data_IF_952213087344
#
_entry.id   IF_952213087344
#
_cell.length_a   1.000
_cell.length_b   1.000
_cell.length_c   1.000
_cell.angle_alpha   90.00
_cell.angle_beta   90.00
_cell.angle_gamma   90.00
#
_symmetry.space_group_name_H-M   'P 1'
#
loop_
_entity.id
_entity.type
_entity.pdbx_description
1 polymer ?
#
# COMPACT_ATOMS: atom_id res chain seq x y z
N UNK A 1 20.91 -21.91 36.62
CA UNK A 1 20.23 -20.43 35.92
C UNK A 1 19.03 -20.51 35.35
N UNK A 2 17.87 -19.67 35.63
CA UNK A 2 16.66 -19.54 35.31
C UNK A 2 16.93 -19.13 33.67
N UNK A 3 15.81 -19.71 32.76
CA UNK A 3 15.91 -19.37 31.58
C UNK A 3 14.61 -17.95 31.38
N UNK A 4 15.49 -16.88 30.68
CA UNK A 4 14.26 -16.06 30.88
C UNK A 4 12.98 -16.34 29.82
N UNK A 5 11.57 -16.72 30.69
CA UNK A 5 10.05 -16.41 30.41
C UNK A 5 10.02 -15.66 29.44
N UNK A 6 9.62 -15.72 28.17
CA UNK A 6 8.53 -14.96 27.12
C UNK A 6 7.49 -14.86 28.00
N UNK A 7 6.85 -14.14 28.24
CA UNK A 7 5.83 -13.59 28.30
C UNK A 7 4.96 -13.58 26.96
N UNK A 8 3.99 -14.36 26.91
CA UNK A 8 3.21 -14.34 25.45
C UNK A 8 2.01 -13.26 25.70
N UNK A 9 2.06 -12.17 25.00
CA UNK A 9 0.92 -11.13 25.68
C UNK A 9 -0.18 -11.54 24.44
N UNK A 10 -1.23 -12.17 25.37
CA UNK A 10 -2.15 -12.88 24.80
C UNK A 10 -3.32 -11.21 25.10
N UNK A 11 -3.48 -10.67 23.52
CA UNK A 11 -4.89 -9.49 23.84
C UNK A 11 -5.72 -10.17 24.20
N UNK A 12 -6.70 -9.75 25.19
CA UNK A 12 -7.98 -9.58 26.04
C UNK A 12 -8.82 -9.72 24.96
N UNK A 13 -9.42 -10.44 24.81
CA UNK A 13 -10.90 -10.88 23.81
C UNK A 13 -11.86 -9.40 24.54
N UNK A 14 -11.90 -9.36 25.57
CA UNK A 14 -12.51 -7.90 26.21
C UNK A 14 -12.21 -6.90 25.75
N UNK A 15 -11.45 -6.79 25.48
CA UNK A 15 -10.57 -5.42 24.82
C UNK A 15 -11.21 -4.96 23.79
N UNK A 16 -11.65 -6.04 22.79
CA UNK A 16 -11.79 -5.73 21.52
C UNK A 16 -13.70 -5.46 21.64
N UNK A 17 -14.42 -6.20 22.62
CA UNK A 17 -15.84 -6.16 22.75
C UNK A 17 -15.93 -4.37 23.25
N UNK A 18 -15.02 -3.81 24.47
CA UNK A 18 -15.38 -2.70 25.23
C UNK A 18 -14.83 -1.58 24.30
N UNK A 19 -14.15 -1.60 23.22
CA UNK A 19 -13.77 -0.51 22.31
C UNK A 19 -14.74 -0.49 21.00
N UNK A 20 -15.52 -1.46 20.77
CA UNK A 20 -16.87 -1.42 20.52
C UNK A 20 -18.08 -0.93 21.27
N UNK A 21 -17.97 -1.25 22.34
CA UNK A 21 -19.01 -0.83 22.93
C UNK A 21 -18.89 0.41 23.57
N UNK A 22 -17.68 1.19 23.19
CA UNK A 22 -17.42 2.42 24.14
C UNK A 22 -17.69 3.39 22.55
N UNK A 23 -17.75 2.55 21.91
CA UNK A 23 -18.00 3.22 20.24
C UNK A 23 -19.63 3.77 20.00
N UNK A 24 -20.43 2.88 20.92
CA UNK A 24 -21.59 2.68 21.02
C UNK A 24 -22.25 3.65 22.15
N UNK A 25 -21.47 3.66 23.18
CA UNK A 25 -22.17 4.37 24.60
C UNK A 25 -21.14 5.47 24.80
N UNK A 26 -21.07 6.99 25.02
CA UNK A 26 -20.53 7.63 25.14
C UNK A 26 -19.93 7.88 26.56
N UNK A 27 -18.90 7.46 27.28
CA UNK A 27 -18.01 7.63 28.31
C UNK A 27 -17.42 9.25 28.65
N UNK A 28 -17.93 9.38 29.71
CA UNK A 28 -17.39 11.05 30.05
C UNK A 28 -16.08 10.64 29.82
N UNK A 29 -15.07 11.95 29.09
CA UNK A 29 -14.11 12.22 29.46
C UNK A 29 -13.49 12.88 30.52
N UNK A 30 -12.54 12.50 30.56
CA UNK A 30 -11.18 13.35 31.77
C UNK A 30 -10.66 14.36 31.45
N UNK A 31 -11.05 16.25 31.89
CA UNK A 31 -10.65 16.94 31.75
C UNK A 31 -9.05 16.88 31.41
N UNK A 32 -8.24 17.50 30.24
CA UNK A 32 -7.06 18.14 30.31
C UNK A 32 -7.13 19.18 29.15
N UNK A 33 -6.87 20.38 29.07
CA UNK A 33 -7.25 21.29 28.51
C UNK A 33 -6.25 20.98 27.28
N UNK A 34 -6.94 21.28 25.73
CA UNK A 34 -6.84 21.94 24.74
C UNK A 34 -8.02 21.58 23.66
N UNK A 35 -8.91 22.48 22.44
CA UNK A 35 -9.93 22.11 21.80
C UNK A 35 -9.88 20.85 21.38
N UNK A 36 -10.56 19.92 22.33
CA UNK A 36 -11.33 18.85 21.93
C UNK A 36 -12.66 19.14 21.00
N UNK A 37 -12.66 18.45 19.79
CA UNK A 37 -13.63 18.25 18.97
C UNK A 37 -14.80 17.58 19.34
N UNK A 38 -16.15 18.49 19.61
CA UNK A 38 -17.27 17.60 19.86
C UNK A 38 -17.43 16.05 19.26
N UNK A 39 -17.90 15.31 20.16
CA UNK A 39 -18.13 13.76 19.65
C UNK A 39 -18.87 14.15 17.88
N UNK A 40 -19.39 14.50 17.98
CA UNK A 40 -20.26 14.54 16.55
C UNK A 40 -19.15 15.12 15.39
N UNK A 41 -18.57 16.68 16.21
CA UNK A 41 -17.49 16.61 15.00
C UNK A 41 -16.44 15.89 14.57
N UNK A 42 -15.97 14.87 15.54
CA UNK A 42 -14.52 14.43 15.39
C UNK A 42 -15.28 12.75 14.84
N UNK A 43 -16.13 12.68 14.32
CA UNK A 43 -17.07 11.40 13.63
C UNK A 43 -16.93 12.14 12.49
N UNK A 44 -17.19 13.57 11.81
CA UNK A 44 -17.45 13.89 10.71
C UNK A 44 -16.17 13.73 10.28
N UNK A 45 -14.89 14.50 10.99
CA UNK A 45 -13.54 14.48 10.43
C UNK A 45 -12.81 13.15 10.22
N UNK A 46 -13.23 11.93 10.70
CA UNK A 46 -12.58 10.65 10.84
C UNK A 46 -13.65 10.49 9.03
N UNK A 47 -15.38 10.26 9.26
CA UNK A 47 -15.34 10.02 8.03
C UNK A 47 -15.26 10.59 6.64
N UNK A 48 -14.81 12.20 6.89
CA UNK A 48 -13.72 12.54 5.95
C UNK A 48 -12.80 12.22 5.13
N UNK A 49 -11.68 12.23 6.67
CA UNK A 49 -10.17 11.87 6.12
C UNK A 49 -10.42 9.98 5.48
N UNK A 50 -11.05 9.03 5.96
CA UNK A 50 -11.59 7.97 5.67
C UNK A 50 -12.10 8.14 4.20
N UNK A 51 -12.91 9.10 3.86
CA UNK A 51 -13.25 9.18 2.20
C UNK A 51 -12.38 9.28 1.42
N UNK A 52 -11.81 10.76 1.96
CA UNK A 52 -10.34 10.72 1.13
C UNK A 52 -9.14 9.71 0.66
N UNK A 53 -9.17 8.87 1.88
CA UNK A 53 -8.27 7.76 1.97
C UNK A 53 -8.70 6.61 0.77
N UNK A 54 -10.40 6.51 0.55
CA UNK A 54 -10.68 5.45 -0.43
C UNK A 54 -10.52 6.13 -1.94
N UNK A 55 -10.65 7.17 -1.93
CA UNK A 55 -10.40 8.11 -3.20
C UNK A 55 -8.88 8.10 -3.70
N UNK A 56 -8.07 8.19 -2.71
CA UNK A 56 -6.39 8.23 -3.22
C UNK A 56 -6.14 6.30 -3.49
N UNK A 57 -6.73 5.50 -2.73
CA UNK A 57 -6.79 4.30 -2.89
C UNK A 57 -7.21 3.77 -4.08
N UNK A 58 -8.71 4.10 -4.27
CA UNK A 58 -9.00 3.88 -5.69
C UNK A 58 -8.09 4.48 -6.76
N UNK A 59 -7.39 5.94 -7.10
CA UNK A 59 -6.34 5.96 -7.95
C UNK A 59 -5.48 4.78 -8.09
N UNK A 60 -5.13 4.60 -6.75
CA UNK A 60 -3.39 3.89 -7.19
C UNK A 60 -4.59 2.55 -7.37
N UNK A 61 -5.10 2.02 -7.64
CA UNK A 61 -5.76 0.45 -8.23
C UNK A 61 -5.65 0.76 -9.31
N UNK A 62 -6.67 2.13 -9.84
CA UNK A 62 -7.05 2.10 -10.96
C UNK A 62 -6.52 2.63 -12.17
N UNK A 63 -5.48 3.51 -11.74
CA UNK A 63 -4.47 4.34 -12.72
C UNK A 63 -3.70 3.06 -13.43
N UNK A 64 -2.68 2.24 -13.09
CA UNK A 64 -1.72 1.33 -12.93
C UNK A 64 -2.34 0.46 -14.35
N UNK A 65 -3.24 -0.33 -14.02
CA UNK A 65 -3.71 -1.28 -14.97
C UNK A 65 -4.39 -0.83 -16.35
N UNK A 66 -5.50 0.81 -15.94
CA UNK A 66 -5.65 1.75 -17.36
C UNK A 66 -4.27 1.86 -17.89
N UNK A 67 -3.80 2.52 -17.59
CA UNK A 67 -2.36 3.09 -18.04
C UNK A 67 -1.62 1.93 -19.21
N UNK A 68 -1.45 0.61 -18.31
CA UNK A 68 -0.83 -0.46 -19.08
C UNK A 68 -1.36 -0.76 -20.00
N UNK A 69 -2.47 -0.87 -20.01
CA UNK A 69 -3.73 -1.45 -21.07
C UNK A 69 -3.60 -0.44 -22.37
N UNK A 70 -3.71 1.07 -21.89
CA UNK A 70 -4.03 1.92 -22.81
C UNK A 70 -2.75 2.22 -23.72
N UNK A 71 -1.67 2.43 -23.02
CA UNK A 71 0.07 2.62 -23.65
C UNK A 71 0.66 1.18 -24.16
N UNK A 72 -0.26 0.22 -23.82
CA UNK A 72 0.26 -0.86 -24.95
C UNK A 72 -0.71 -1.53 -25.91
N UNK A 73 -1.56 -0.78 -25.95
CA UNK A 73 -2.39 -0.52 -27.59
C UNK A 73 -2.00 0.72 -28.35
N UNK A 74 -1.14 1.39 -27.93
CA UNK A 74 -0.01 2.01 -28.72
C UNK A 74 1.02 1.63 -28.99
N UNK A 75 1.41 1.16 -28.93
CA UNK A 75 2.50 -0.26 -29.11
C UNK A 75 3.72 0.43 -27.85
N UNK A 76 3.46 0.83 -27.34
CA UNK A 76 4.59 1.29 -26.24
C UNK A 76 5.38 -0.28 -25.97
N UNK A 77 6.53 -0.59 -25.56
CA UNK A 77 7.04 -1.30 -24.68
C UNK A 77 6.43 -1.67 -23.37
N UNK A 78 6.80 -2.61 -22.53
CA UNK A 78 6.07 -3.11 -20.95
C UNK A 78 7.14 -2.36 -20.46
N UNK A 79 8.54 -2.02 -20.58
CA UNK A 79 9.19 -1.30 -20.00
C UNK A 79 8.96 0.21 -19.77
N UNK A 80 8.40 0.73 -20.71
CA UNK A 80 7.88 2.03 -20.93
C UNK A 80 6.77 2.22 -20.35
N UNK A 81 5.63 1.23 -20.31
CA UNK A 81 4.76 0.48 -19.44
C UNK A 81 5.01 1.11 -17.91
N UNK A 82 5.85 0.00 -17.50
CA UNK A 82 6.53 -0.16 -16.35
C UNK A 82 7.36 1.38 -15.75
N UNK A 83 7.55 1.96 -16.77
CA UNK A 83 8.54 3.15 -16.30
C UNK A 83 7.64 5.03 -15.85
N UNK A 84 6.67 4.83 -16.67
CA UNK A 84 5.41 5.11 -16.28
C UNK A 84 4.74 5.40 -15.34
N UNK A 85 4.54 3.84 -14.77
CA UNK A 85 3.57 3.64 -13.77
C UNK A 85 4.75 3.82 -12.05
N UNK A 86 6.16 3.28 -12.41
CA UNK A 86 6.84 3.97 -11.56
C UNK A 86 7.16 5.39 -10.98
N UNK A 87 7.02 6.40 -12.27
CA UNK A 87 6.96 8.01 -12.05
C UNK A 87 5.89 8.46 -10.72
N UNK A 88 5.00 8.17 -10.71
CA UNK A 88 4.22 8.18 -9.55
C UNK A 88 4.85 8.00 -7.87
N UNK A 89 5.27 6.86 -7.86
CA UNK A 89 6.05 6.37 -6.94
C UNK A 89 7.46 7.40 -6.84
N UNK A 90 8.15 7.73 -8.20
CA UNK A 90 9.39 8.56 -7.59
C UNK A 90 9.00 9.86 -7.15
N UNK A 91 7.77 10.37 -7.25
CA UNK A 91 7.58 11.72 -6.94
C UNK A 91 7.11 11.66 -5.93
N UNK A 92 6.74 10.53 -5.33
CA UNK A 92 6.26 10.28 -3.67
C UNK A 92 7.53 10.41 -2.79
N UNK A 93 8.61 9.50 -3.63
CA UNK A 93 9.59 9.52 -2.90
C UNK A 93 10.95 11.08 -2.62
N UNK A 94 10.26 11.84 -4.13
CA UNK A 94 11.16 12.50 -4.26
C UNK A 94 10.65 14.05 -3.37
N UNK A 95 9.60 14.00 -3.23
CA UNK A 95 9.01 15.19 -3.11
C UNK A 95 8.70 14.61 -1.39
N UNK A 96 8.46 13.02 -0.75
CA UNK A 96 8.15 13.05 0.56
C UNK A 96 8.62 14.16 1.70
N UNK A 97 10.29 14.64 1.33
CA UNK A 97 11.11 14.88 2.31
C UNK A 97 10.30 16.74 2.37
N UNK A 98 9.76 16.94 1.68
CA UNK A 98 8.52 18.57 1.67
C UNK A 98 7.32 18.52 1.98
N UNK A 99 6.60 17.37 1.85
CA UNK A 99 5.29 17.35 2.55
C UNK A 99 5.10 17.78 3.79
N UNK A 100 5.80 17.65 4.76
CA UNK A 100 5.44 18.48 6.25
C UNK A 100 5.91 19.90 5.84
N UNK A 101 6.75 20.04 5.33
CA UNK A 101 6.44 21.30 5.16
C UNK A 101 5.50 22.32 4.64
N UNK A 102 5.39 21.88 3.50
CA UNK A 102 4.23 22.22 2.63
C UNK A 102 2.37 21.80 3.61
N UNK A 103 2.62 20.66 3.80
CA UNK A 103 1.45 20.84 4.87
C UNK A 103 1.12 21.61 5.86
N UNK A 104 2.63 22.03 6.34
CA UNK A 104 2.56 22.91 7.57
C UNK A 104 2.44 24.58 7.33
N UNK A 105 2.58 24.90 5.57
CA UNK A 105 2.11 26.28 5.27
C UNK A 105 0.52 26.22 5.12
N UNK A 106 -0.20 25.15 4.54
CA UNK A 106 -0.87 25.03 3.75
C UNK A 106 -2.11 24.42 5.07
N UNK A 107 -1.92 23.67 6.21
CA UNK A 107 -3.00 23.33 6.50
C UNK A 107 -3.42 21.81 6.00
N UNK A 108 -4.05 20.93 6.67
CA UNK A 108 -3.90 19.61 6.65
C UNK A 108 -4.86 19.86 5.32
N UNK A 109 -6.54 19.91 6.12
CA UNK A 109 -7.80 20.29 5.04
C UNK A 109 -7.11 20.54 3.76
N UNK A 110 -6.36 22.02 3.70
CA UNK A 110 -6.25 22.28 2.46
C UNK A 110 -5.22 21.51 1.49
N UNK A 111 -4.60 20.93 1.94
CA UNK A 111 -3.40 19.72 1.36
C UNK A 111 -4.33 18.86 0.89
N UNK A 112 -5.28 17.94 1.49
CA UNK A 112 -6.22 17.36 1.26
C UNK A 112 -6.40 17.45 0.03
N UNK A 113 -7.49 18.67 -0.19
CA UNK A 113 -8.02 19.41 -0.92
C UNK A 113 -7.34 19.99 -1.92
N UNK A 114 -6.47 20.20 -2.06
CA UNK A 114 -5.67 20.62 -3.36
C UNK A 114 -4.87 19.42 -4.35
N UNK A 115 -4.76 18.67 -3.12
CA UNK A 115 -3.81 17.29 -3.75
C UNK A 115 -4.98 16.21 -4.79
N UNK A 116 -6.47 16.04 -3.89
CA UNK A 116 -7.12 15.37 -4.56
C UNK A 116 -7.71 16.04 -5.68
N UNK A 117 -8.11 17.22 -5.84
CA UNK A 117 -8.55 17.75 -6.89
C UNK A 117 -7.63 18.18 -7.92
N UNK A 118 -6.08 18.70 -7.91
CA UNK A 118 -5.41 18.70 -8.58
C UNK A 118 -5.12 17.52 -9.49
N UNK A 119 -5.06 16.07 -8.85
CA UNK A 119 -4.68 14.80 -9.24
C UNK A 119 -5.92 14.20 -10.01
N UNK A 120 -7.36 14.93 -9.61
CA UNK A 120 -8.48 14.74 -10.72
C UNK A 120 -8.48 15.40 -11.61
N UNK A 121 -8.01 16.65 -11.79
CA UNK A 121 -7.70 17.41 -12.86
C UNK A 121 -6.22 16.49 -13.82
N UNK A 122 -5.59 16.27 -13.39
CA UNK A 122 -4.19 15.64 -14.12
C UNK A 122 -5.34 14.30 -14.75
N UNK A 123 -6.09 13.63 -14.09
CA UNK A 123 -6.50 12.21 -14.93
C UNK A 123 -7.41 12.44 -15.37
N UNK A 124 -8.27 13.06 -15.41
CA UNK A 124 -9.01 13.65 -16.35
C UNK A 124 -8.29 14.42 -17.88
N UNK A 125 -7.65 15.01 -17.43
CA UNK A 125 -6.97 15.74 -18.79
C UNK A 125 -5.39 14.11 -19.63
N UNK A 126 -5.48 13.46 -19.11
CA UNK A 126 -4.02 12.96 -19.42
C UNK A 126 -4.81 12.27 -21.09
N UNK A 127 -5.79 11.91 -21.09
CA UNK A 127 -6.70 11.60 -22.23
C UNK A 127 -5.96 12.30 -23.62
N UNK A 128 -5.67 13.79 -23.25
CA UNK A 128 -5.45 14.71 -24.34
C UNK A 128 -3.90 14.84 -24.64
N UNK A 129 -3.20 13.98 -23.93
CA UNK A 129 -2.13 13.21 -24.52
C UNK A 129 -1.66 11.90 -25.09
N UNK A 130 -1.25 11.93 -26.35
CA UNK A 130 -0.54 10.36 -26.64
C UNK A 130 0.65 9.60 -26.02
N UNK A 131 1.17 9.32 -26.15
CA UNK A 131 2.70 8.26 -25.49
C UNK A 131 3.13 8.59 -24.37
N UNK A 132 4.31 7.37 -24.53
CA UNK A 132 4.64 7.13 -22.70
C UNK A 132 5.20 8.47 -21.93
N UNK A 133 6.06 9.43 -22.86
CA UNK A 133 6.88 10.88 -22.46
C UNK A 133 6.00 11.55 -21.74
N UNK A 134 4.47 12.18 -22.23
CA UNK A 134 3.93 12.78 -21.76
C UNK A 134 3.23 12.41 -20.39
N UNK A 135 2.53 10.86 -20.85
CA UNK A 135 1.86 10.22 -19.63
C UNK A 135 3.00 10.31 -18.39
N UNK A 136 4.18 9.63 -18.58
CA UNK A 136 5.17 9.96 -17.35
C UNK A 136 5.12 11.43 -16.45
N UNK A 137 4.79 12.30 -17.56
CA UNK A 137 5.28 13.59 -16.34
C UNK A 137 3.91 13.43 -15.85
N UNK A 138 2.21 13.27 -16.59
CA UNK A 138 1.38 13.27 -15.33
C UNK A 138 1.22 12.43 -14.27
N UNK A 139 1.97 11.58 -14.45
CA UNK A 139 1.77 10.58 -13.53
C UNK A 139 2.95 10.51 -12.39
N UNK A 140 3.88 11.80 -12.84
CA UNK A 140 4.98 12.23 -11.89
C UNK A 140 3.91 13.15 -11.06
N UNK A 141 3.36 14.20 -11.83
CA UNK A 141 2.56 15.35 -10.65
C UNK A 141 1.42 14.62 -10.39
N UNK A 142 0.81 13.88 -10.82
CA UNK A 142 -0.38 12.71 -9.72
C UNK A 142 0.56 12.06 -8.63
N UNK A 143 1.38 11.11 -8.94
CA UNK A 143 2.42 11.38 -7.18
C UNK A 143 2.38 12.30 -6.45
N UNK A 144 3.22 13.28 -6.79
CA UNK A 144 3.13 14.42 -5.98
C UNK A 144 2.17 15.10 -5.25
N UNK A 145 1.26 15.57 -5.87
CA UNK A 145 -0.72 16.02 -5.19
C UNK A 145 -1.09 14.81 -4.81
N UNK A 146 -1.24 13.45 -4.92
CA UNK A 146 -1.83 12.40 -4.15
C UNK A 146 -1.14 11.68 -2.98
N UNK A 147 0.64 12.21 -3.42
CA UNK A 147 1.16 11.88 -2.33
C UNK A 147 0.93 13.00 -0.97
N UNK A 148 0.78 14.04 -1.37
CA UNK A 148 0.45 14.88 -0.21
C UNK A 148 -0.75 14.87 0.53
N UNK A 149 -2.02 14.64 -0.58
CA UNK A 149 -3.26 14.19 0.10
C UNK A 149 -2.56 12.37 1.57
N UNK A 150 -1.96 11.77 0.59
CA UNK A 150 -1.78 10.46 1.36
C UNK A 150 -1.27 10.95 2.85
N UNK A 151 -0.20 11.76 2.96
CA UNK A 151 0.78 11.68 3.98
C UNK A 151 -0.24 12.55 4.83
N UNK A 152 -0.79 13.56 4.13
CA UNK A 152 -2.00 15.20 4.51
C UNK A 152 -2.89 13.75 5.69
N UNK A 153 -3.58 13.27 5.22
CA UNK A 153 -4.16 12.36 5.92
C UNK A 153 -4.27 11.39 6.86
N UNK A 154 -3.01 11.02 6.70
CA UNK A 154 -1.48 10.12 7.94
C UNK A 154 -1.66 10.99 8.93
N UNK A 155 -1.36 12.28 8.76
CA UNK A 155 -1.13 12.86 10.01
C UNK A 155 -2.86 13.74 10.51
N UNK A 156 -3.41 13.74 9.48
CA UNK A 156 -4.31 14.32 9.82
C UNK A 156 -5.06 13.04 11.17
N UNK A 157 -5.06 12.47 10.08
CA UNK A 157 -5.68 10.91 11.25
C UNK A 157 -5.34 10.70 12.59
N UNK A 158 -3.90 11.24 12.78
CA UNK A 158 -2.77 10.86 13.75
C UNK A 158 -3.24 11.56 14.74
N UNK A 159 -3.58 13.24 14.59
CA UNK A 159 -3.90 14.40 15.25
C UNK A 159 -5.14 14.32 15.62
N UNK A 160 -6.09 13.44 14.96
CA UNK A 160 -7.80 13.52 15.73
C UNK A 160 -7.77 12.07 16.85
N UNK A 161 -7.03 11.13 16.85
CA UNK A 161 -6.96 10.01 17.08
C UNK A 161 -6.41 10.29 18.74
N UNK A 162 -6.88 9.63 19.27
CA UNK A 162 -6.54 9.32 20.83
C UNK A 162 -5.77 8.70 20.82
N UNK A 163 -4.86 8.20 21.83
CA UNK A 163 -3.76 7.03 21.95
C UNK A 163 -4.23 5.95 22.20
N UNK A 164 -5.41 5.78 23.04
CA UNK A 164 -5.62 4.58 23.29
C UNK A 164 -6.70 4.15 21.86
N UNK A 165 -7.28 4.69 21.06
CA UNK A 165 -7.63 4.24 20.15
C UNK A 165 -6.45 4.43 18.51
N UNK A 166 -6.18 4.77 18.44
CA UNK A 166 -4.53 5.49 17.32
C UNK A 166 -4.76 3.98 16.12
N UNK A 167 -4.37 2.88 16.98
CA UNK A 167 -4.22 1.57 16.21
C UNK A 167 -5.43 1.19 15.37
N UNK A 168 -6.50 1.04 16.21
CA UNK A 168 -7.72 0.58 15.65
C UNK A 168 -8.38 1.63 14.24
N UNK A 169 -8.06 2.95 14.99
CA UNK A 169 -8.62 4.08 13.52
C UNK A 169 -7.57 3.62 11.97
N UNK A 170 -6.24 4.25 12.48
CA UNK A 170 -5.24 3.51 11.56
C UNK A 170 -5.33 2.46 10.88
N UNK A 171 -5.86 0.99 11.40
CA UNK A 171 -6.25 -0.59 10.74
C UNK A 171 -7.30 0.10 9.91
N UNK A 172 -8.39 0.81 10.32
CA UNK A 172 -9.97 1.17 9.82
C UNK A 172 -9.58 2.46 8.63
N UNK A 173 -8.65 3.12 8.76
CA UNK A 173 -7.75 3.94 7.49
C UNK A 173 -7.38 2.85 6.56
N UNK A 174 -5.91 1.55 7.11
CA UNK A 174 -5.47 0.83 5.63
C UNK A 174 -6.66 0.36 5.11
N UNK A 175 -7.75 -0.56 5.78
CA UNK A 175 -8.64 -1.23 5.34
C UNK A 175 -9.79 -0.65 4.43
N UNK A 176 -9.76 0.81 4.42
CA UNK A 176 -10.91 1.38 3.56
C UNK A 176 -10.08 2.34 2.47
N UNK A 177 -8.39 2.37 2.55
CA UNK A 177 -7.47 2.62 1.23
C UNK A 177 -7.22 1.32 0.60
N UNK A 178 -7.45 0.18 1.25
CA UNK A 178 -7.51 -1.18 0.38
C UNK A 178 -8.59 -1.49 -0.40
N UNK A 179 -9.25 -0.93 0.29
CA UNK A 179 -10.97 -1.07 -0.77
C UNK A 179 -10.86 0.11 -1.53
N UNK A 180 -10.71 1.17 -1.32
CA UNK A 180 -10.68 1.75 -2.42
C UNK A 180 -9.30 0.88 -3.67
N UNK A 181 -8.37 0.45 -3.45
CA UNK A 181 -7.15 -0.04 -4.26
C UNK A 181 -8.19 -1.00 -4.94
N UNK A 182 -8.97 -2.38 -4.18
CA UNK A 182 -9.91 -3.41 -5.11
C UNK A 182 -9.95 -2.38 -5.94
N UNK A 183 -11.51 -1.54 -5.96
CA UNK A 183 -12.30 -0.72 -6.68
C UNK A 183 -11.68 0.12 -7.67
N UNK A 184 -10.74 0.22 -8.03
CA UNK A 184 -9.87 0.61 -9.27
C UNK A 184 -9.95 -0.17 -10.30
N UNK A 185 -9.63 -1.46 -10.26
CA UNK A 185 -9.62 -2.85 -11.35
C UNK A 185 -10.88 -2.50 -11.90
N UNK A 186 -12.05 -2.85 -10.36
CA UNK A 186 -13.87 -3.15 -10.61
C UNK A 186 -14.05 -2.06 -11.52
N UNK A 187 -14.01 -0.80 -11.18
CA UNK A 187 -14.30 0.19 -11.80
C UNK A 187 -13.81 0.14 -13.54
N UNK A 188 -12.93 0.26 -13.84
CA UNK A 188 -12.47 -0.71 -15.10
C UNK A 188 -13.49 -1.19 -15.67
N UNK A 189 -13.09 -2.44 -15.42
CA UNK A 189 -14.57 -3.41 -15.78
C UNK A 189 -15.36 -3.15 -16.11
N UNK A 190 -16.15 -2.07 -15.35
CA UNK A 190 -17.44 -1.30 -16.22
C UNK A 190 -17.22 -0.34 -17.09
N UNK A 191 -16.45 0.93 -17.04
CA UNK A 191 -15.96 1.69 -18.01
C UNK A 191 -15.06 1.32 -19.60
N UNK A 192 -14.34 0.36 -18.84
CA UNK A 192 -13.25 -0.26 -20.45
C UNK A 192 -12.27 0.61 -20.08
N UNK A 193 -11.07 0.67 -20.82
CA UNK A 193 -10.04 1.13 -21.13
C UNK A 193 -9.94 2.47 -22.41
N UNK A 194 -10.57 2.76 -22.93
CA UNK A 194 -10.89 3.21 -24.33
C UNK A 194 -11.19 4.59 -23.82
N UNK A 195 -10.28 5.35 -24.82
CA UNK A 195 -11.34 7.04 -24.80
C UNK A 195 -11.29 7.91 -23.46
N UNK A 196 -11.76 8.95 -23.21
CA UNK A 196 -12.19 9.69 -22.26
C UNK A 196 -12.61 9.04 -20.79
N UNK A 197 -13.72 8.19 -21.43
CA UNK A 197 -14.39 8.12 -20.46
C UNK A 197 -14.10 7.19 -19.15
N UNK A 198 -13.12 5.75 -19.05
CA UNK A 198 -12.38 6.09 -17.95
C UNK A 198 -11.64 7.01 -16.84
N UNK A 199 -11.17 8.05 -17.62
CA UNK A 199 -10.63 8.82 -17.08
C UNK A 199 -11.26 9.98 -16.56
N UNK A 200 -11.92 10.78 -17.16
CA UNK A 200 -13.07 11.02 -16.38
C UNK A 200 -14.40 10.54 -15.45
N UNK A 201 -14.45 8.92 -15.61
CA UNK A 201 -14.96 8.52 -14.43
C UNK A 201 -14.30 8.23 -13.64
N UNK A 202 -13.15 8.02 -13.68
CA UNK A 202 -12.05 8.31 -12.08
C UNK A 202 -11.96 9.56 -11.81
N UNK A 203 -11.55 10.35 -12.50
CA UNK A 203 -11.63 11.98 -11.85
C UNK A 203 -12.97 12.49 -11.34
N UNK A 204 -14.24 11.95 -11.49
CA UNK A 204 -15.13 12.21 -10.38
C UNK A 204 -15.36 11.01 -9.58
N UNK A 205 -15.31 10.05 -9.22
CA UNK A 205 -15.25 9.39 -8.50
C UNK A 205 -14.08 9.80 -7.20
N UNK A 206 -12.97 10.45 -7.85
CA UNK A 206 -11.83 10.90 -6.89
C UNK A 206 -12.56 12.35 -6.12
N UNK A 207 -13.20 13.22 -6.98
CA UNK A 207 -13.40 14.33 -6.77
C UNK A 207 -14.84 14.12 -5.74
N UNK A 208 -15.69 13.33 -5.27
CA UNK A 208 -16.72 12.67 -4.96
C UNK A 208 -16.36 12.74 -3.40
N UNK A 209 -14.95 11.77 -3.36
CA UNK A 209 -14.45 11.87 -1.92
C UNK A 209 -13.85 13.42 -1.32
N UNK A 210 -13.91 14.42 -1.58
CA UNK A 210 -13.79 15.68 -1.33
C UNK A 210 -15.19 16.12 -0.45
N UNK A 211 -16.47 15.45 -1.23
CA UNK A 211 -17.73 15.79 -0.35
C UNK A 211 -17.57 16.15 0.99
N UNK A 212 -17.44 15.07 1.83
CA UNK A 212 -17.56 14.99 3.40
C UNK A 212 -16.23 15.89 4.17
N UNK A 213 -15.13 16.19 2.80
CA UNK A 213 -14.09 17.46 3.36
C UNK A 213 -14.18 18.06 3.46
N UNK A 214 -14.65 18.96 2.12
CA UNK A 214 -15.49 20.54 2.23
C UNK A 214 -16.83 20.78 3.11
N UNK A 215 -17.54 19.87 3.59
CA UNK A 215 -18.25 20.16 4.66
C UNK A 215 -17.50 20.22 5.88
N UNK A 216 -16.40 19.71 6.27
CA UNK A 216 -15.94 20.04 7.53
C UNK A 216 -15.47 21.82 7.74
N UNK A 217 -16.09 22.43 8.85
CA UNK A 217 -16.01 24.08 9.21
C UNK A 217 -15.10 24.02 10.11
N UNK A 218 -14.08 24.66 10.15
CA UNK A 218 -13.42 25.39 11.34
C UNK A 218 -11.71 24.99 11.07
N UNK A 219 -10.61 25.61 11.45
CA UNK A 219 -9.23 25.07 11.24
C UNK A 219 -8.74 24.09 12.13
N UNK A 220 -8.26 23.44 11.13
CA UNK A 220 -7.89 22.25 11.39
C UNK A 220 -6.69 22.23 12.03
N UNK A 221 -6.43 22.04 13.01
CA UNK A 221 -5.09 21.89 14.22
C UNK A 221 -3.59 22.08 13.04
N UNK A 222 -2.96 22.75 13.75
CA UNK A 222 -1.31 23.03 13.46
C UNK A 222 -0.76 21.56 13.46
N UNK A 223 -0.20 20.97 12.11
CA UNK A 223 0.95 20.30 12.19
C UNK A 223 2.21 20.25 12.84
N UNK A 224 1.85 20.27 13.89
CA UNK A 224 3.21 20.93 14.92
C UNK A 224 3.83 19.54 15.08
N UNK A 225 4.96 18.55 14.15
CA UNK A 225 5.32 18.22 14.77
C UNK A 225 6.34 17.62 13.68
N UNK A 226 7.98 18.28 13.74
CA UNK A 226 8.98 18.03 12.93
C UNK A 226 9.14 16.44 13.50
N UNK A 227 8.77 15.45 12.95
CA UNK A 227 9.46 13.71 13.14
C UNK A 227 10.60 14.06 12.82
N UNK A 228 12.31 13.50 14.24
CA UNK A 228 12.74 13.47 14.11
C UNK A 228 13.66 11.86 13.05
N UNK A 229 14.49 13.02 11.93
CA UNK A 229 14.43 12.13 11.03
C UNK A 229 15.54 10.88 11.44
N UNK A 230 15.16 9.51 11.37
CA UNK A 230 15.46 8.54 11.46
C UNK A 230 16.50 8.13 10.43
N UNK A 231 17.83 8.08 10.44
CA UNK A 231 19.49 7.62 9.46
C UNK A 231 18.68 6.13 8.53
N UNK A 232 18.16 6.86 7.44
CA UNK A 232 18.11 5.23 6.52
C UNK A 232 18.88 4.44 6.86
N UNK A 233 19.77 4.18 6.75
CA UNK A 233 21.35 3.12 6.49
C UNK A 233 21.27 2.94 8.18
N UNK A 234 20.83 3.46 9.26
CA UNK A 234 20.34 3.20 10.90
C UNK A 234 19.68 2.01 10.62
N UNK A 235 17.96 2.23 10.22
CA UNK A 235 17.18 1.90 9.83
C UNK A 235 17.00 0.62 9.10
N UNK A 236 18.10 -0.07 8.09
CA UNK A 236 18.27 -0.62 7.24
C UNK A 236 19.48 -1.64 8.19
N UNK A 237 20.19 -1.20 8.84
CA UNK A 237 21.38 -1.54 9.57
C UNK A 237 20.48 -2.94 11.20
N UNK A 238 19.76 -2.32 11.45
CA UNK A 238 18.69 -2.50 13.12
C UNK A 238 17.70 -3.57 12.19
N UNK A 239 17.05 -3.52 10.83
CA UNK A 239 16.01 -4.23 10.77
C UNK A 239 16.21 -4.43 9.31
N UNK A 240 16.91 -4.98 8.73
CA UNK A 240 17.28 -5.48 7.32
C UNK A 240 16.70 -6.41 6.87
N UNK A 241 15.65 -7.72 7.68
CA UNK A 241 14.72 -8.27 6.89
C UNK A 241 13.18 -7.43 6.55
N UNK A 242 13.07 -6.50 8.08
CA UNK A 242 11.60 -6.10 7.87
C UNK A 242 12.21 -5.01 6.54
N UNK A 243 13.11 -4.52 5.82
CA UNK A 243 13.31 -3.51 4.75
C UNK A 243 13.45 -4.20 3.68
N UNK A 244 13.94 -5.47 4.01
CA UNK A 244 13.71 -6.59 2.20
C UNK A 244 12.47 -6.99 2.23
N UNK A 245 11.67 -7.19 3.38
CA UNK A 245 10.05 -6.90 3.11
C UNK A 245 9.45 -6.11 2.32
N UNK A 246 9.71 -4.95 3.35
CA UNK A 246 9.21 -3.75 2.60
C UNK A 246 9.54 -3.69 0.82
N UNK A 247 10.58 -4.02 0.49
CA UNK A 247 11.14 -3.84 -1.07
C UNK A 247 10.52 -4.87 -2.00
N UNK A 248 10.27 -5.96 -1.03
CA UNK A 248 9.60 -7.35 -2.06
C UNK A 248 8.01 -6.71 -2.15
N UNK A 249 7.36 -6.32 -0.91
CA UNK A 249 6.24 -6.11 -0.64
C UNK A 249 5.93 -4.94 -1.94
N UNK A 250 6.64 -3.77 -1.81
CA UNK A 250 6.28 -2.51 -3.18
C UNK A 250 6.50 -2.92 -4.79
N UNK A 251 7.24 -4.09 -4.60
CA UNK A 251 8.42 -4.35 -6.27
C UNK A 251 7.11 -5.40 -7.08
N UNK A 252 6.49 -6.49 -5.99
CA UNK A 252 5.26 -7.02 -6.77
C UNK A 252 3.85 -6.50 -6.55
N UNK A 253 3.45 -5.82 -5.53
CA UNK A 253 2.30 -4.97 -5.68
C UNK A 253 2.49 -4.56 -6.62
N UNK A 254 3.08 -3.66 -7.07
CA UNK A 254 3.11 -2.36 -8.57
C UNK A 254 3.47 -3.14 -9.68
N UNK A 255 4.29 -4.17 -9.43
CA UNK A 255 4.25 -5.23 -11.08
C UNK A 255 3.06 -5.62 -10.85
N UNK A 256 2.40 -6.53 -10.37
CA UNK A 256 1.23 -7.09 -10.33
C UNK A 256 0.11 -6.15 -10.81
N UNK A 257 -0.20 -4.92 -10.23
CA UNK A 257 -1.18 -3.61 -10.46
C UNK A 257 -1.18 -3.17 -11.94
N UNK A 258 -0.13 -3.66 -12.09
CA UNK A 258 0.82 -2.70 -13.61
C UNK A 258 0.77 -3.73 -14.51
N UNK A 259 1.41 -4.69 -14.57
CA UNK A 259 2.04 -5.78 -15.70
C UNK A 259 0.78 -7.30 -15.57
N UNK A 260 0.21 -7.17 -14.48
CA UNK A 260 -0.45 -8.72 -14.65
C UNK A 260 -1.41 -8.30 -15.81
N UNK A 261 -2.51 -7.38 -15.68
CA UNK A 261 -3.19 -7.57 -16.95
C UNK A 261 -2.93 -7.30 -18.36
N UNK A 262 -1.79 -6.66 -18.49
CA UNK A 262 -0.61 -7.21 -19.74
C UNK A 262 -0.17 -8.26 -19.89
N UNK A 263 0.14 -9.24 -18.59
CA UNK A 263 0.83 -10.83 -18.47
C UNK A 263 -0.94 -11.06 -19.45
N UNK A 264 -2.41 -11.25 -18.85
CA UNK A 264 -3.31 -11.80 -19.14
C UNK A 264 -3.75 -11.76 -20.88
N UNK A 265 -3.35 -10.36 -21.18
CA UNK A 265 -3.45 -9.82 -22.71
C UNK A 265 -2.68 -10.58 -23.75
N UNK A 266 -1.06 -10.92 -23.22
CA UNK A 266 -0.37 -11.48 -23.85
C UNK A 266 -0.49 -12.94 -23.72
N UNK A 267 -1.48 -13.30 -22.70
CA UNK A 267 -1.73 -14.67 -22.83
C UNK A 267 -2.96 -15.24 -23.49
N UNK A 268 -3.81 -13.91 -24.43
CA UNK A 268 -4.90 -14.04 -25.16
C UNK A 268 -6.46 -14.40 -24.58
N UNK A 269 -6.14 -13.63 -23.42
CA UNK A 269 -7.31 -13.28 -22.23
C UNK A 269 -8.01 -12.28 -23.07
N UNK A 270 -9.02 -11.59 -22.76
CA UNK A 270 -9.71 -10.77 -23.23
C UNK A 270 -9.49 -9.72 -21.84
N UNK A 271 -9.50 -8.39 -22.47
CA UNK A 271 -9.37 -6.82 -21.68
C UNK A 271 -10.25 -7.48 -20.43
N UNK A 272 -11.40 -7.98 -20.06
CA UNK A 272 -12.11 -7.68 -19.00
C UNK A 272 -11.67 -8.77 -17.55
N UNK A 273 -11.28 -9.92 -18.40
CA UNK A 273 -10.99 -11.02 -17.88
C UNK A 273 -9.50 -10.90 -17.47
N UNK A 274 -8.59 -10.08 -18.04
CA UNK A 274 -7.25 -9.82 -17.53
C UNK A 274 -7.30 -8.78 -16.50
N UNK A 275 -8.01 -7.72 -16.51
CA UNK A 275 -8.55 -7.00 -15.44
C UNK A 275 -9.01 -7.52 -13.82
N UNK A 276 -9.92 -8.35 -14.43
CA UNK A 276 -10.11 -9.43 -13.10
C UNK A 276 -9.32 -10.31 -12.27
N UNK A 277 -8.26 -10.66 -12.78
CA UNK A 277 -6.96 -10.80 -12.58
C UNK A 277 -6.37 -10.48 -11.20
N UNK A 278 -6.17 -8.55 -11.82
CA UNK A 278 -5.95 -7.72 -10.79
C UNK A 278 -6.69 -7.35 -9.23
N UNK A 279 -8.28 -7.72 -9.87
CA UNK A 279 -9.11 -7.85 -8.58
C UNK A 279 -9.36 -9.05 -8.03
N UNK A 280 -9.57 -10.01 -8.38
CA UNK A 280 -9.01 -11.27 -7.54
C UNK A 280 -8.02 -11.03 -6.77
N UNK A 281 -6.57 -10.59 -7.45
CA UNK A 281 -5.71 -10.35 -6.52
C UNK A 281 -5.52 -10.10 -5.81
N UNK A 282 -5.89 -8.45 -5.57
CA UNK A 282 -6.01 -7.32 -4.55
C UNK A 282 -7.38 -7.82 -3.33
N UNK A 283 -8.16 -8.97 -4.16
CA UNK A 283 -9.23 -9.03 -2.85
C UNK A 283 -8.52 -9.91 -1.59
N UNK A 284 -8.20 -11.31 -2.92
CA UNK A 284 -6.76 -11.76 -1.35
C UNK A 284 -6.30 -11.11 -0.84
N UNK A 285 -5.44 -10.03 -1.40
CA UNK A 285 -4.32 -8.84 -0.44
C UNK A 285 -5.60 -8.22 0.49
N UNK A 286 -6.87 -8.19 0.94
CA UNK A 286 -7.53 -7.36 1.66
C UNK A 286 -8.57 -8.29 2.79
N UNK A 287 -8.23 -9.56 2.31
CA UNK A 287 -9.80 -10.45 2.62
C UNK A 287 -8.70 -11.64 3.54
N UNK A 288 -7.60 -11.59 3.25
CA UNK A 288 -6.81 -12.48 3.78
C UNK A 288 -5.69 -11.79 5.07
N UNK A 289 -5.86 -9.86 4.81
CA UNK A 289 -5.18 -9.63 5.87
C UNK A 289 -5.42 -10.38 7.73
N UNK A 290 -6.50 -10.39 7.79
CA UNK A 290 -6.89 -10.76 9.37
C UNK A 290 -6.60 -12.02 9.50
N UNK A 291 -6.91 -13.08 8.38
CA UNK A 291 -6.45 -14.22 9.05
C UNK A 291 -4.85 -14.39 8.85
N UNK A 292 -4.46 -13.92 8.23
CA UNK A 292 -2.66 -13.99 8.38
C UNK A 292 -1.98 -13.59 9.37
N UNK A 293 -2.84 -12.24 9.99
CA UNK A 293 -2.07 -11.70 11.19
C UNK A 293 -2.30 -12.66 12.40
N UNK A 294 -3.80 -13.53 12.53
CA UNK A 294 -3.93 -13.93 13.55
C UNK A 294 -2.90 -15.26 13.09
N UNK A 295 -2.37 -15.93 12.15
CA UNK A 295 -1.48 -17.08 12.11
C UNK A 295 -0.40 -16.45 12.34
N UNK A 296 -0.37 -15.41 12.30
CA UNK A 296 1.35 -14.70 12.84
C UNK A 296 1.43 -14.53 14.27
N UNK A 297 0.32 -14.52 14.75
CA UNK A 297 0.48 -14.59 16.53
C UNK A 297 0.47 -15.89 16.84
N UNK A 298 0.27 -17.10 16.01
CA UNK A 298 -0.10 -18.25 16.68
C UNK A 298 1.26 -19.20 16.00
N UNK A 299 1.80 -18.87 15.01
CA UNK A 299 3.16 -19.64 14.92
C UNK A 299 4.58 -18.68 14.89
N UNK A 300 4.12 -17.28 14.97
CA UNK A 300 5.65 -16.43 15.16
C UNK A 300 5.66 -15.88 13.40
N UNK A 301 5.68 -14.89 13.37
CA UNK A 301 5.86 -13.48 12.38
C UNK A 301 6.62 -14.49 11.40
N UNK A 302 7.85 -14.84 11.91
CA UNK A 302 9.25 -14.70 11.03
C UNK A 302 9.09 -16.16 10.39
N UNK A 303 7.98 -17.40 10.80
CA UNK A 303 8.27 -18.29 10.35
C UNK A 303 6.53 -18.60 9.49
N UNK A 304 5.58 -17.29 9.76
CA UNK A 304 4.89 -16.87 9.06
C UNK A 304 5.14 -16.37 7.90
N UNK A 305 5.77 -15.46 7.61
CA UNK A 305 6.90 -14.70 6.80
C UNK A 305 7.39 -15.07 5.60
N UNK A 306 7.88 -16.22 6.33
CA UNK A 306 8.84 -17.64 5.75
C UNK A 306 7.85 -18.53 4.73
N UNK A 307 6.70 -18.39 5.49
CA UNK A 307 5.92 -19.46 4.77
C UNK A 307 5.19 -18.79 3.86
N UNK A 308 4.78 -17.81 3.93
CA UNK A 308 4.09 -16.49 3.00
C UNK A 308 4.87 -16.04 1.90
N UNK A 309 6.61 -16.23 1.59
CA UNK A 309 7.33 -16.19 0.89
C UNK A 309 7.72 -17.10 0.09
N UNK A 310 7.44 -18.45 0.16
CA UNK A 310 7.08 -19.87 -0.33
C UNK A 310 6.20 -19.72 -1.32
N UNK A 311 5.20 -19.53 -0.56
CA UNK A 311 3.60 -19.08 -0.99
C UNK A 311 3.57 -18.36 -2.70
N UNK A 312 3.96 -16.90 -2.27
CA UNK A 312 4.27 -16.07 -3.00
C UNK A 312 5.36 -16.20 -4.41
N UNK A 313 6.33 -16.89 -3.85
CA UNK A 313 7.18 -17.50 -4.98
C UNK A 313 6.76 -18.40 -5.97
N UNK A 314 5.84 -19.19 -5.20
CA UNK A 314 5.11 -20.41 -6.12
C UNK A 314 3.95 -19.57 -6.98
N UNK A 315 3.11 -18.66 -6.76
CA UNK A 315 2.07 -18.48 -7.10
C UNK A 315 2.41 -18.09 -8.38
N UNK A 316 3.20 -16.79 -8.63
CA UNK A 316 3.68 -16.55 -10.32
C UNK A 316 4.04 -17.86 -11.12
N UNK A 317 4.36 -18.86 -10.31
CA UNK A 317 5.16 -20.47 -11.52
C UNK A 317 3.89 -21.06 -11.74
N UNK A 318 2.90 -20.82 -11.10
CA UNK A 318 2.11 -22.19 -11.56
C UNK A 318 0.60 -21.19 -12.20
N UNK A 319 0.92 -20.16 -12.56
CA UNK A 319 -0.35 -18.83 -13.28
C UNK A 319 -0.20 -19.30 -14.64
N UNK A 320 0.54 -20.39 -15.31
CA UNK A 320 0.87 -20.58 -16.96
C UNK A 320 -0.45 -21.90 -16.59
N UNK A 321 -0.05 -22.45 -15.79
CA UNK A 321 -0.57 -24.28 -15.79
C UNK A 321 -2.35 -23.86 -15.62
N UNK A 322 -2.84 -22.21 -14.17
CA UNK A 322 -4.20 -22.13 -13.96
C UNK A 322 -5.18 -21.54 -14.93
N UNK A 323 -4.23 -20.74 -16.25
CA UNK A 323 -5.27 -19.98 -16.97
C UNK A 323 -6.16 -20.53 -17.60
N UNK A 324 -6.27 -21.46 -18.31
CA UNK A 324 -7.34 -22.33 -18.86
C UNK A 324 -8.53 -23.02 -17.87
N UNK A 325 -8.09 -22.68 -16.56
CA UNK A 325 -9.25 -23.39 -15.34
C UNK A 325 -9.50 -22.26 -14.50
N UNK A 326 -10.74 -21.80 -14.65
CA UNK A 326 -11.04 -20.14 -14.00
C UNK A 326 -11.30 -20.15 -12.66
N UNK A 327 -11.61 -21.26 -11.82
CA UNK A 327 -11.76 -21.50 -10.31
C UNK A 327 -10.49 -21.33 -9.74
N UNK A 328 -9.35 -22.42 -10.09
CA UNK A 328 -8.02 -22.38 -9.67
C UNK A 328 -7.31 -21.50 -10.42
N UNK A 329 -7.10 -20.62 -11.26
CA UNK A 329 -6.67 -18.93 -11.59
C UNK A 329 -7.01 -18.16 -10.44
N UNK A 330 -8.36 -18.11 -10.42
CA UNK A 330 -8.78 -17.42 -9.17
C UNK A 330 -8.25 -17.89 -7.66
N UNK A 331 -8.66 -19.17 -7.06
CA UNK A 331 -8.32 -19.55 -6.11
C UNK A 331 -6.89 -19.45 -5.69
N UNK A 332 -6.05 -19.35 -7.01
CA UNK A 332 -4.32 -19.29 -6.65
C UNK A 332 -4.54 -17.85 -6.81
N UNK A 333 -4.79 -16.90 -7.39
CA UNK A 333 -4.24 -15.21 -7.49
C UNK A 333 -5.42 -14.76 -6.27
N UNK A 334 -5.68 -15.24 -5.42
CA UNK A 334 -6.24 -14.63 -4.46
C UNK A 334 -5.57 -14.90 -3.19
N UNK A 335 -5.19 -16.85 -3.07
CA UNK A 335 -4.01 -16.73 -2.22
C UNK A 335 -2.82 -16.09 -2.10
N UNK A 336 -2.46 -15.76 -3.40
CA UNK A 336 -0.91 -15.11 -4.10
C UNK A 336 -1.31 -14.01 -3.26
N UNK A 337 -2.30 -12.73 -3.35
CA UNK A 337 -2.40 -11.80 -3.34
C UNK A 337 -2.57 -11.94 -1.65
N UNK A 338 -3.14 -12.58 -0.88
CA UNK A 338 -2.98 -12.21 0.40
C UNK A 338 -1.68 -12.57 1.08
N UNK A 339 -0.79 -13.71 -0.07
CA UNK A 339 0.47 -13.90 0.68
C UNK A 339 1.22 -12.27 0.81
N UNK A 340 1.57 -11.91 -0.06
CA UNK A 340 1.78 -10.72 -0.51
C UNK A 340 2.04 -9.85 0.36
N UNK A 341 0.48 -9.53 1.13
CA UNK A 341 0.23 -8.40 1.99
C UNK A 341 1.08 -8.90 3.57
N UNK A 342 1.65 -10.34 3.52
CA UNK A 342 1.56 -10.62 4.74
C UNK A 342 3.66 -9.66 5.07
N UNK A 343 4.09 -9.47 3.56
CA UNK A 343 5.20 -8.68 3.33
C UNK A 343 4.79 -7.18 4.33
N UNK A 344 4.26 -6.87 4.10
CA UNK A 344 3.62 -5.35 4.33
C UNK A 344 3.35 -5.41 5.81
N UNK A 345 2.59 -6.21 6.00
CA UNK A 345 1.70 -6.37 7.51
C UNK A 345 2.54 -6.57 8.77
N UNK A 346 3.41 -7.85 8.32
CA UNK A 346 4.64 -8.56 9.20
C UNK A 346 5.76 -7.86 9.03
N UNK A 347 5.82 -7.10 8.46
CA UNK A 347 7.05 -6.28 8.23
C UNK A 347 7.14 -4.69 9.12
N UNK A 348 5.88 -4.38 9.58
CA UNK A 348 5.55 -3.15 10.41
C UNK A 348 5.51 -3.47 11.86
N UNK A 349 4.85 -4.74 11.40
CA UNK A 349 4.80 -5.43 13.04
C UNK A 349 6.32 -5.85 13.64
N UNK A 350 6.98 -6.31 13.26
CA UNK A 350 8.48 -6.55 13.51
C UNK A 350 9.28 -5.09 13.47
N UNK A 351 8.78 -4.54 12.68
CA UNK A 351 9.66 -2.86 13.04
C UNK A 351 9.10 -2.02 14.29
N UNK A 352 8.20 -2.76 14.91
CA UNK A 352 7.56 -2.58 16.10
C UNK A 352 8.35 -3.04 17.31
N UNK A 353 9.14 -4.14 17.24
CA UNK A 353 9.78 -5.22 17.68
C UNK A 353 11.17 -4.30 18.40
N UNK A 354 11.23 -4.09 17.24
CA UNK A 354 13.08 -3.48 17.17
C UNK A 354 12.96 -2.16 17.05
N UNK A 355 12.06 -1.32 17.39
CA UNK A 355 12.61 0.05 17.49
C UNK A 355 11.99 0.66 18.75
N UNK A 356 12.37 1.28 19.53
CA UNK A 356 11.93 2.28 20.56
C UNK A 356 10.58 3.12 20.04
N UNK A 357 9.73 2.74 21.00
CA UNK A 357 8.41 3.75 20.56
C UNK A 357 9.01 5.50 20.18
N UNK A 358 9.78 5.84 20.45
CA UNK A 358 10.19 7.55 20.39
C UNK A 358 10.82 6.91 18.93
N UNK A 359 10.97 5.92 18.18
CA UNK A 359 11.67 6.16 17.00
C UNK A 359 10.93 5.52 16.00
N UNK A 360 10.19 4.83 16.88
CA UNK A 360 8.97 4.16 15.75
C UNK A 360 8.61 4.66 14.66
N UNK A 361 8.38 5.95 14.56
CA UNK A 361 7.45 6.53 13.38
C UNK A 361 8.42 6.95 12.75
N UNK A 362 9.64 7.30 12.72
CA UNK A 362 10.44 7.72 11.71
C UNK A 362 11.17 6.41 11.52
N UNK A 363 10.92 5.13 11.60
CA UNK A 363 11.84 4.36 11.32
C UNK A 363 10.18 3.77 10.15
N UNK A 364 9.07 3.70 10.49
CA UNK A 364 8.21 3.46 9.21
C UNK A 364 8.17 4.49 8.39
N UNK A 365 8.40 5.83 8.52
CA UNK A 365 8.34 7.11 7.16
C UNK A 365 9.64 5.91 6.52
N UNK A 366 10.50 5.35 6.73
CA UNK A 366 12.35 4.39 6.52
C UNK A 366 11.33 3.66 5.42
N UNK A 367 10.91 2.67 6.38
CA UNK A 367 10.10 1.37 5.60
C UNK A 367 8.96 1.66 4.48
N UNK A 368 8.13 2.83 4.89
CA UNK A 368 7.23 3.34 3.59
C UNK A 368 8.36 3.88 2.07
N UNK A 369 9.44 4.95 2.69
CA UNK A 369 10.17 4.91 1.23
C UNK A 369 11.04 3.78 0.95
N UNK A 370 11.24 2.70 1.60
CA UNK A 370 11.76 1.49 1.07
C UNK A 370 10.51 0.86 0.42
N UNK A 371 9.53 0.61 0.64
CA UNK A 371 8.54 0.18 0.00
C UNK A 371 8.43 1.00 -1.27
N UNK A 372 8.55 2.47 -1.38
CA UNK A 372 7.96 2.95 -2.48
C UNK A 372 9.18 2.79 -3.43
N UNK A 373 10.46 2.49 -2.80
CA UNK A 373 11.61 2.22 -3.80
C UNK A 373 11.51 0.88 -4.62
N UNK A 374 10.59 0.17 -3.94
CA UNK A 374 10.70 -1.20 -4.42
C UNK A 374 9.65 -1.36 -5.54
N UNK A 375 8.26 -0.54 -5.33
CA UNK A 375 7.23 -0.35 -6.63
C UNK A 375 7.88 0.79 -7.29
N UNK A 376 9.11 1.37 -7.61
CA UNK A 376 9.71 1.75 -8.39
C UNK A 376 10.64 1.03 -9.18
N UNK A 377 10.87 0.04 -8.86
CA UNK A 377 12.13 -1.16 -9.34
C UNK A 377 10.61 -2.36 -9.75
N UNK A 378 9.90 -2.71 -9.31
CA UNK A 378 8.97 -3.75 -10.07
C UNK A 378 8.04 -3.49 -11.48
N UNK A 379 7.60 -2.48 -11.88
CA UNK A 379 6.95 -2.68 -13.14
C UNK A 379 8.10 -2.22 -13.80
N UNK A 380 9.48 -1.65 -13.71
CA UNK A 380 10.40 -1.08 -14.60
C UNK A 380 10.76 -2.53 -14.81
N UNK A 381 11.36 -3.12 -13.92
CA UNK A 381 12.25 -4.11 -14.06
C UNK A 381 11.41 -5.78 -14.77
N UNK A 382 9.75 -5.29 -14.30
CA UNK A 382 8.96 -6.64 -14.81
C UNK A 382 9.12 -6.35 -16.39
N UNK A 383 8.60 -5.17 -16.14
CA UNK A 383 8.31 -4.57 -18.01
C UNK A 383 9.58 -5.14 -18.72
N UNK A 384 10.86 -4.40 -18.70
CA UNK A 384 12.18 -4.55 -18.99
C UNK A 384 12.03 -6.43 -19.55
N UNK A 385 12.28 -7.13 -18.13
CA UNK A 385 11.80 -8.99 -18.18
C UNK A 385 10.85 -9.55 -19.57
N UNK A 386 9.55 -8.63 -19.39
CA UNK A 386 8.28 -8.86 -20.60
C UNK A 386 9.01 -8.42 -21.69
N UNK A 387 9.45 -7.82 -22.33
CA UNK A 387 10.26 -7.07 -23.03
C UNK A 387 10.76 -8.48 -23.84
N UNK A 388 11.91 -9.06 -22.97
CA UNK A 388 13.11 -10.13 -24.15
C UNK A 388 12.14 -11.17 -23.69
N UNK A 389 11.18 -11.40 -22.23
CA UNK A 389 10.91 -12.65 -22.09
C UNK A 389 9.32 -12.59 -22.02
N UNK A 390 8.50 -12.44 -22.98
CA UNK A 390 7.33 -12.20 -23.03
C UNK A 390 6.24 -12.90 -22.21
N UNK A 391 6.86 -14.32 -21.86
CA UNK A 391 5.57 -15.31 -21.15
C UNK A 391 6.67 -15.07 -19.91
N UNK A 392 7.71 -15.57 -19.83
CA UNK A 392 8.05 -15.99 -18.27
C UNK A 392 9.19 -14.70 -17.72
N UNK A 393 9.20 -13.57 -18.45
CA UNK A 393 10.18 -12.63 -17.86
C UNK A 393 9.42 -11.58 -16.42
N UNK A 394 8.22 -11.84 -16.48
CA UNK A 394 7.04 -11.12 -14.99
C UNK A 394 7.05 -11.93 -14.09
N UNK A 395 7.01 -13.36 -14.76
CA UNK A 395 6.72 -14.36 -13.33
C UNK A 395 8.02 -14.77 -12.74
N UNK A 396 9.20 -14.46 -13.62
CA UNK A 396 10.97 -14.81 -12.86
C UNK A 396 11.01 -13.42 -12.14
N UNK A 397 10.21 -12.27 -12.28
CA UNK A 397 10.71 -11.23 -11.27
C UNK A 397 9.87 -11.15 -9.81
N UNK A 398 8.71 -11.42 -10.51
CA UNK A 398 7.46 -11.97 -9.00
C UNK A 398 7.84 -12.90 -8.69
N UNK A 399 8.43 -14.06 -9.21
CA UNK A 399 9.23 -14.76 -8.13
C UNK A 399 10.03 -14.78 -7.33
N UNK A 400 10.97 -14.41 -8.38
CA UNK A 400 12.29 -14.40 -7.45
C UNK A 400 12.59 -12.79 -6.57
N UNK A 401 11.80 -11.45 -6.37
CA UNK A 401 12.19 -11.22 -5.33
C UNK A 401 11.52 -12.02 -3.97
N UNK A 402 10.56 -12.85 -3.78
CA UNK A 402 10.12 -13.68 -2.45
C UNK A 402 10.87 -14.54 -2.17
N UNK A 403 11.93 -14.95 -3.04
CA UNK A 403 13.14 -16.02 -2.77
C UNK A 403 13.93 -15.26 -2.63
N UNK A 404 14.26 -14.30 -3.05
CA UNK A 404 15.60 -13.53 -1.89
C UNK A 404 15.07 -12.79 -0.67
N UNK A 405 14.01 -13.10 -0.35
CA UNK A 405 13.58 -13.00 1.21
C UNK A 405 13.91 -14.21 1.87
N UNK A 406 13.50 -15.05 1.03
CA UNK A 406 13.77 -16.45 1.95
C UNK A 406 15.14 -16.61 2.43
N UNK A 407 16.05 -16.63 0.86
CA UNK A 407 17.83 -16.29 1.18
C UNK A 407 17.90 -15.47 2.04
N UNK A 408 17.43 -14.36 2.45
CA UNK A 408 17.45 -13.02 3.88
C UNK A 408 17.64 -14.21 4.97
N UNK A 409 16.01 -14.64 4.91
CA UNK A 409 15.91 -15.37 5.97
C UNK A 409 16.41 -16.45 6.73
N UNK A 410 16.69 -17.11 5.51
CA UNK A 410 18.19 -18.27 6.15
C UNK A 410 19.24 -17.90 6.27
N UNK A 411 19.56 -16.74 5.69
CA UNK A 411 21.36 -16.52 5.95
C UNK A 411 21.20 -16.03 7.57
N UNK A 412 20.10 -14.89 7.76
CA UNK A 412 20.11 -14.42 9.12
C UNK A 412 19.90 -15.71 10.48
N UNK A 413 19.34 -16.67 9.87
CA UNK A 413 18.73 -18.16 10.65
C UNK A 413 20.18 -18.87 10.80
N UNK A 414 21.04 -18.86 9.96
CA UNK A 414 22.16 -19.35 10.12
C UNK A 414 23.36 -18.17 10.56
N UNK A 415 23.31 -17.50 10.79
CA UNK A 415 24.34 -16.62 11.55
C UNK A 415 23.93 -16.57 12.70
N UNK A 416 22.05 -16.80 13.39
CA UNK A 416 22.12 -17.19 14.56
C UNK A 416 22.15 -18.31 14.95
N UNK A 417 22.06 -19.37 14.52
CA UNK A 417 22.63 -20.44 15.05
C UNK A 417 24.45 -20.58 15.28
N UNK A 418 25.18 -20.21 14.51
CA UNK A 418 26.74 -19.80 14.29
C UNK A 418 27.05 -19.18 15.76
N UNK A 419 26.53 -18.03 16.06
CA UNK A 419 26.79 -17.44 17.48
C UNK A 419 26.54 -18.19 18.54
N UNK A 420 25.32 -18.68 18.46
CA UNK A 420 24.95 -19.70 19.24
C UNK A 420 25.95 -20.80 19.67
N UNK A 421 26.71 -21.06 18.74
CA UNK A 421 27.44 -22.34 19.08
C UNK A 421 29.05 -21.85 19.05
N UNK A 422 29.31 -20.53 18.92
CA UNK A 422 30.38 -20.07 19.44
C UNK A 422 30.59 -19.38 21.10
N UNK A 423 29.29 -19.50 21.64
CA UNK A 423 29.39 -18.71 23.06
C UNK A 423 29.36 -20.71 24.34
N UNK A 424 28.91 -21.36 23.73
CA UNK A 424 29.27 -22.76 23.99
C UNK A 424 30.32 -23.34 23.86
#
# INVERSE_FOLDING_TARGET
MPTPGWSVYRPDPAIFRDTIARWRGGAPASRSGSGQLSGASRRLTLAAILSSSLGVGLIFGFQPPLIAIALSRTGSSALAIGAVTAASLVAVILCGPLYPRLIGHLGLKRSVVIGISTGALVLAFMPAASGAAPWMCFRFVTGCVLGLSWIGSEIWLNTVSGDAERGTVMGIYGTVFSVGIIGGPVLLEFTGTEGWLPFVVGAVCLMATLVPVLTLKGPVTDAGARAPLVDLVRAVRIAPIVMLAAVVAGLVESADLALLPLYGLHAGMQERAALFLVTVFMAGNVVLQMPIGLLADRFGRRTLLAGCAVASALGPLLLPVCLDTPVWLGLLLFLWGGTLYAFYSQGIALLGEQFPAAELAAANTVFVMVYCAGGVIGPSLGGFAMDHWPQAGLLAILSGAPLLMLVGLAVRAARARAACRSTT
#
